data_IF_939739988732
#
_entry.id   IF_939739988732
#
_cell.length_a   1.000
_cell.length_b   1.000
_cell.length_c   1.000
_cell.angle_alpha   90.00
_cell.angle_beta   90.00
_cell.angle_gamma   90.00
#
_symmetry.space_group_name_H-M   'P 1'
#
loop_
_entity.id
_entity.type
_entity.pdbx_description
1 polymer ?
#
# COMPACT_ATOMS: atom_id res chain seq x y z
N UNK A 1 9.69 6.44 25.49
CA UNK A 1 8.48 7.56 25.38
C UNK A 1 7.29 6.88 24.61
N UNK A 2 5.97 6.95 25.31
CA UNK A 2 5.20 5.98 23.90
C UNK A 2 5.07 7.22 22.68
N UNK A 3 4.82 6.09 21.59
CA UNK A 3 4.16 6.70 20.27
C UNK A 3 3.39 7.85 20.20
N UNK A 4 2.69 8.11 21.55
CA UNK A 4 1.05 9.31 21.17
C UNK A 4 1.75 10.02 22.02
N UNK A 5 2.44 10.09 22.83
CA UNK A 5 2.83 11.39 23.29
C UNK A 5 4.02 12.13 22.89
N UNK A 6 4.66 11.65 21.73
CA UNK A 6 5.56 12.27 20.73
C UNK A 6 4.63 12.44 20.06
N UNK A 7 3.70 12.14 19.10
CA UNK A 7 3.02 12.77 18.41
C UNK A 7 2.16 14.08 18.82
N UNK A 8 1.80 13.82 20.10
CA UNK A 8 1.17 15.51 20.92
C UNK A 8 1.89 16.10 20.82
N UNK A 9 3.37 15.92 21.51
CA UNK A 9 4.51 17.30 21.62
C UNK A 9 4.46 17.97 19.74
N UNK A 10 4.84 16.95 19.42
CA UNK A 10 5.17 17.43 17.78
C UNK A 10 3.86 18.56 17.04
N UNK A 11 2.65 17.74 17.61
CA UNK A 11 1.29 18.30 17.17
C UNK A 11 1.20 20.04 17.87
N UNK A 12 1.24 20.24 19.14
CA UNK A 12 2.02 21.53 20.01
C UNK A 12 3.05 22.02 19.33
N UNK A 13 3.76 21.54 19.17
CA UNK A 13 5.73 23.06 18.36
C UNK A 13 4.74 23.27 16.99
N UNK A 14 3.94 22.44 16.08
CA UNK A 14 3.90 22.56 15.13
C UNK A 14 2.43 23.59 15.46
N UNK A 15 1.23 23.73 16.03
CA UNK A 15 0.40 24.09 16.12
C UNK A 15 1.42 25.79 16.72
N UNK A 16 2.36 25.73 17.78
CA UNK A 16 3.16 27.38 17.64
C UNK A 16 3.63 27.97 16.77
N UNK A 17 4.07 26.98 16.13
CA UNK A 17 5.05 27.62 14.15
C UNK A 17 3.62 28.37 13.75
N UNK A 18 2.43 27.38 13.42
CA UNK A 18 1.56 27.87 12.73
C UNK A 18 0.88 29.29 13.28
N UNK A 19 0.69 29.92 15.13
CA UNK A 19 0.13 30.83 15.62
C UNK A 19 1.34 32.13 15.55
N UNK A 20 2.71 31.40 15.18
CA UNK A 20 3.45 32.53 14.84
C UNK A 20 3.92 33.03 13.10
N UNK A 21 2.44 32.50 12.44
CA UNK A 21 2.08 32.60 10.80
C UNK A 21 3.81 32.45 10.57
N UNK A 22 4.93 31.27 11.31
CA UNK A 22 6.19 30.99 10.08
C UNK A 22 5.83 29.24 9.39
N UNK A 23 4.50 29.26 9.25
CA UNK A 23 4.17 27.53 8.99
C UNK A 23 5.00 27.06 7.34
N UNK A 24 5.83 26.36 7.22
CA UNK A 24 5.89 25.67 6.23
C UNK A 24 5.29 24.65 5.11
N UNK A 25 5.70 24.14 3.88
CA UNK A 25 4.67 23.45 3.41
C UNK A 25 4.31 22.25 4.31
N UNK A 26 5.48 21.21 4.51
CA UNK A 26 5.10 20.48 5.48
C UNK A 26 4.54 20.31 6.61
N UNK A 27 4.42 21.93 7.33
CA UNK A 27 3.87 22.01 8.88
C UNK A 27 2.09 21.98 8.21
N UNK A 28 2.01 22.23 7.00
CA UNK A 28 0.66 22.25 7.00
C UNK A 28 -0.46 21.49 6.28
N UNK A 29 0.80 20.13 5.47
CA UNK A 29 0.59 18.77 5.59
C UNK A 29 0.26 18.25 6.64
N UNK A 30 0.75 18.26 7.62
CA UNK A 30 0.78 17.65 9.60
C UNK A 30 -0.20 18.30 9.44
N UNK A 31 -0.80 19.49 9.69
CA UNK A 31 -1.92 20.02 10.32
C UNK A 31 -3.24 19.96 9.94
N UNK A 32 -3.42 19.18 8.53
CA UNK A 32 -4.13 18.69 7.29
C UNK A 32 -4.48 17.75 7.98
N UNK A 33 -3.12 16.40 8.24
CA UNK A 33 -3.27 14.84 8.88
C UNK A 33 -3.89 14.83 10.00
N UNK A 34 -3.35 15.18 10.67
CA UNK A 34 -3.83 15.51 12.31
C UNK A 34 -5.28 15.67 12.71
N UNK A 35 -5.40 17.23 11.83
CA UNK A 35 -7.18 17.26 11.69
C UNK A 35 -8.21 15.98 11.45
N UNK A 36 -7.65 15.47 10.37
CA UNK A 36 -8.91 14.41 9.97
C UNK A 36 -8.53 13.09 10.88
N UNK A 37 -7.55 13.55 11.25
CA UNK A 37 -7.50 11.79 12.34
C UNK A 37 -8.19 12.18 13.43
N UNK A 38 -8.79 13.53 13.95
CA UNK A 38 -8.88 14.44 14.98
C UNK A 38 -10.41 14.31 14.51
N UNK A 39 -11.10 14.13 13.40
CA UNK A 39 -12.01 13.96 12.74
C UNK A 39 -12.90 15.72 12.77
N UNK A 40 -11.82 16.84 12.92
CA UNK A 40 -11.95 18.27 12.41
C UNK A 40 -11.57 18.65 10.84
N UNK A 41 -12.76 17.82 10.65
CA UNK A 41 -12.79 18.41 8.79
C UNK A 41 -12.81 19.80 8.26
N UNK A 42 -13.63 20.72 9.42
CA UNK A 42 -13.10 22.59 9.39
C UNK A 42 -12.07 22.90 9.05
N UNK A 43 -11.44 22.30 10.73
CA UNK A 43 -9.89 22.97 10.38
C UNK A 43 -9.19 22.10 9.80
N UNK A 44 -9.21 21.20 9.42
CA UNK A 44 -8.33 20.19 8.07
C UNK A 44 -8.73 21.69 6.89
N UNK A 45 -9.67 21.77 6.36
CA UNK A 45 -10.07 22.60 5.51
C UNK A 45 -9.63 24.03 5.19
N UNK A 46 -9.87 24.43 6.50
CA UNK A 46 -8.84 25.57 6.87
C UNK A 46 -7.49 25.27 6.70
N UNK A 47 -6.40 25.02 7.82
CA UNK A 47 -5.33 25.09 7.29
C UNK A 47 -4.94 24.46 5.43
N UNK A 48 -5.38 23.77 4.81
CA UNK A 48 -5.56 23.27 3.38
C UNK A 48 -5.57 24.31 2.46
N UNK A 49 -6.95 25.20 2.60
CA UNK A 49 -7.00 26.43 1.90
C UNK A 49 -5.85 27.29 1.89
N UNK A 50 -5.38 27.60 3.31
CA UNK A 50 -4.38 28.39 3.79
C UNK A 50 -2.96 28.50 2.94
N UNK A 51 -2.39 27.03 2.97
CA UNK A 51 -1.39 26.17 2.55
C UNK A 51 -1.47 26.74 0.89
N UNK A 52 -2.64 26.10 0.28
CA UNK A 52 -2.69 26.18 -0.92
C UNK A 52 -2.75 27.51 -1.70
N UNK A 53 -3.07 28.55 -0.87
CA UNK A 53 -3.00 30.11 -1.43
C UNK A 53 -1.05 30.63 -0.82
N UNK A 54 -0.58 29.91 0.11
CA UNK A 54 0.81 30.53 -0.01
C UNK A 54 1.78 29.64 -0.63
N UNK A 55 1.32 28.25 -0.43
CA UNK A 55 2.86 27.93 -1.43
C UNK A 55 1.74 26.34 -2.65
N UNK A 56 0.94 27.16 -3.86
CA UNK A 56 0.44 26.54 -4.64
C UNK A 56 0.85 25.79 -5.61
N UNK A 57 2.40 25.44 -5.15
CA UNK A 57 3.58 24.46 -5.96
C UNK A 57 3.68 23.69 -5.44
N UNK A 58 3.69 23.47 -4.18
CA UNK A 58 4.57 22.83 -2.69
C UNK A 58 3.57 21.49 -3.30
N UNK A 59 4.51 20.45 -3.63
CA UNK A 59 4.48 19.12 -3.06
C UNK A 59 3.65 18.43 -2.25
N UNK A 60 4.22 19.11 -0.68
CA UNK A 60 3.33 18.90 0.24
C UNK A 60 2.09 19.69 0.28
N UNK A 61 2.15 20.37 -0.08
CA UNK A 61 0.45 21.08 -0.42
C UNK A 61 -0.45 19.96 -1.18
N UNK A 62 0.03 19.46 -2.48
CA UNK A 62 -0.74 18.96 -3.09
C UNK A 62 -0.58 16.95 -2.24
N UNK A 63 -0.29 16.79 -1.36
CA UNK A 63 -0.38 15.99 -0.39
C UNK A 63 -1.38 15.74 0.18
N UNK A 64 -1.37 16.97 0.94
CA UNK A 64 -2.45 17.82 1.64
C UNK A 64 -3.77 17.80 1.36
N UNK A 65 -4.09 17.85 -0.02
CA UNK A 65 -5.22 18.16 -0.80
C UNK A 65 -5.31 16.74 -0.95
N UNK A 66 -4.84 15.78 -1.12
CA UNK A 66 -5.13 14.76 -1.69
C UNK A 66 -5.79 13.67 -0.36
N UNK A 67 -4.63 14.07 0.79
CA UNK A 67 -5.40 13.59 2.12
C UNK A 67 -6.38 14.47 2.41
N UNK A 68 -7.10 15.11 2.15
CA UNK A 68 -8.47 16.09 2.70
C UNK A 68 -9.10 15.58 1.78
N UNK A 69 -8.89 15.62 0.16
CA UNK A 69 -10.05 14.54 -0.30
C UNK A 69 -10.55 13.39 -0.55
N UNK A 70 -9.57 12.84 0.12
CA UNK A 70 -9.74 11.42 0.46
C UNK A 70 -10.47 11.29 1.68
N UNK A 71 -10.74 11.75 2.76
CA UNK A 71 -11.52 12.12 3.52
C UNK A 71 -13.02 13.17 3.61
N UNK A 72 -13.14 13.89 2.49
CA UNK A 72 -14.61 14.52 2.32
C UNK A 72 -14.84 14.46 0.78
N UNK A 73 -14.28 13.92 -0.21
CA UNK A 73 -14.46 14.00 -1.55
C UNK A 73 -13.96 12.48 -1.86
N UNK A 74 -13.88 11.36 -1.81
CA UNK A 74 -12.96 10.35 -2.28
C UNK A 74 -13.12 10.34 -3.83
N UNK A 75 -14.27 10.16 -4.16
CA UNK A 75 -14.46 10.64 -5.63
C UNK A 75 -13.57 11.37 -6.36
N UNK A 76 -12.80 12.56 -5.82
CA UNK A 76 -12.25 13.72 -6.82
C UNK A 76 -10.33 13.09 -6.45
N UNK A 77 -10.27 11.90 -5.77
CA UNK A 77 -9.07 11.83 -5.33
C UNK A 77 -8.34 11.50 -6.52
N UNK A 78 -8.52 10.61 -7.72
CA UNK A 78 -7.93 10.03 -8.94
C UNK A 78 -7.93 10.94 -8.94
N UNK A 79 -8.88 12.24 -9.61
CA UNK A 79 -8.51 13.29 -10.49
C UNK A 79 -7.40 14.31 -9.81
N UNK A 80 -7.53 14.66 -9.03
CA UNK A 80 -6.29 15.39 -8.36
C UNK A 80 -4.98 15.10 -8.15
N UNK A 81 -4.92 13.66 -7.68
CA UNK A 81 -3.76 13.41 -7.74
C UNK A 81 -3.39 13.08 -9.02
N UNK A 82 -3.78 12.28 -10.02
CA UNK A 82 -3.41 12.84 -11.58
C UNK A 82 -2.93 13.98 -12.04
N UNK A 83 -3.90 15.05 -11.83
CA UNK A 83 -3.68 16.26 -11.88
C UNK A 83 -2.42 16.85 -11.49
N UNK A 84 -1.86 16.75 -9.97
CA UNK A 84 -1.01 16.83 -9.13
C UNK A 84 0.34 16.30 -10.08
N UNK A 85 0.13 15.11 -10.24
CA UNK A 85 1.38 14.27 -10.37
C UNK A 85 1.51 14.85 -12.28
N UNK A 86 0.56 15.18 -13.43
CA UNK A 86 0.94 16.06 -14.28
C UNK A 86 1.39 17.29 -13.82
N UNK A 87 1.12 17.99 -12.91
CA UNK A 87 1.97 19.55 -12.21
C UNK A 87 3.42 18.86 -12.05
N UNK A 88 3.36 17.92 -11.01
CA UNK A 88 4.81 17.82 -10.75
C UNK A 88 5.45 16.47 -10.89
N UNK A 89 5.00 16.18 -12.49
CA UNK A 89 5.33 15.17 -13.14
C UNK A 89 6.80 14.57 -13.14
N UNK A 90 7.32 15.52 -13.06
CA UNK A 90 9.51 15.38 -12.74
C UNK A 90 9.97 14.65 -11.01
N UNK A 91 8.45 14.23 -10.28
CA UNK A 91 8.59 14.35 -8.98
C UNK A 91 8.10 12.45 -8.74
N UNK A 92 9.01 11.26 -9.54
CA UNK A 92 8.62 10.14 -8.49
C UNK A 92 8.17 9.53 -6.79
N UNK A 93 8.83 10.34 -6.46
CA UNK A 93 8.37 10.52 -5.00
C UNK A 93 6.92 10.81 -4.71
N UNK A 94 6.68 11.99 -5.35
CA UNK A 94 4.70 11.95 -5.17
C UNK A 94 4.03 11.13 -5.63
N UNK A 95 4.29 9.95 -6.74
CA UNK A 95 3.78 8.71 -7.21
C UNK A 95 3.43 7.86 -6.43
N UNK A 96 4.96 7.54 -5.98
CA UNK A 96 5.44 6.74 -5.28
C UNK A 96 4.73 6.58 -3.59
N UNK A 97 4.96 7.75 -3.17
CA UNK A 97 3.85 8.63 -1.92
C UNK A 97 2.32 8.43 -1.61
N UNK A 98 1.87 8.85 -3.07
CA UNK A 98 0.41 8.62 -3.42
C UNK A 98 0.09 6.70 -3.33
N UNK A 99 0.73 6.35 -3.75
CA UNK A 99 0.57 4.73 -4.02
C UNK A 99 0.55 4.15 -2.95
N UNK A 100 1.72 4.61 -1.89
CA UNK A 100 2.11 3.84 -1.00
C UNK A 100 0.76 4.29 0.58
N UNK A 101 0.28 5.44 0.10
CA UNK A 101 -0.76 5.83 1.59
C UNK A 101 -2.46 5.39 0.99
N UNK A 102 -2.65 5.01 -0.52
CA UNK A 102 -3.53 4.31 -0.85
C UNK A 102 -3.75 2.54 -0.63
N UNK A 103 -2.62 2.47 -0.53
CA UNK A 103 -2.12 1.35 0.30
C UNK A 103 -1.80 0.70 1.28
N UNK A 104 -1.98 1.77 2.35
CA UNK A 104 -2.59 1.75 3.42
C UNK A 104 -3.45 1.70 3.78
N UNK A 105 -4.29 2.87 3.42
CA UNK A 105 -6.10 2.86 3.40
C UNK A 105 -6.83 1.94 2.98
N UNK A 106 -6.22 1.38 1.95
CA UNK A 106 -6.63 -0.19 1.46
C UNK A 106 -6.56 -0.67 2.87
N UNK A 107 -5.31 -1.38 3.39
CA UNK A 107 -5.19 -2.30 4.33
C UNK A 107 -5.79 -1.83 5.65
N UNK A 108 -6.11 -0.43 5.52
CA UNK A 108 -6.72 -0.08 7.00
C UNK A 108 -7.95 -0.36 7.07
N UNK A 109 -8.90 0.02 6.08
CA UNK A 109 -10.36 -0.35 5.49
C UNK A 109 -10.63 -1.98 5.20
N UNK A 110 -10.22 -2.94 5.00
CA UNK A 110 -9.62 -4.29 5.15
C UNK A 110 -9.90 -4.24 7.00
N UNK A 111 -9.21 -4.27 7.30
CA UNK A 111 -8.96 -4.28 9.09
C UNK A 111 -10.06 -3.90 9.65
N UNK A 112 -10.85 -2.94 9.47
CA UNK A 112 -12.13 -2.31 9.51
C UNK A 112 -12.94 -3.28 9.01
N UNK A 113 -13.03 -4.35 7.95
CA UNK A 113 -14.19 -4.91 7.04
C UNK A 113 -14.96 -4.17 6.27
N UNK A 114 -14.59 -2.84 6.14
CA UNK A 114 -14.73 -2.08 4.79
C UNK A 114 -14.67 -2.13 3.72
N UNK A 115 -14.99 -3.94 2.87
CA UNK A 115 -14.50 -4.13 1.76
C UNK A 115 -14.91 -2.99 0.86
N UNK A 116 -15.57 -2.49 0.71
CA UNK A 116 -15.69 -1.50 -0.75
C UNK A 116 -14.36 -0.51 -1.05
N UNK A 117 -14.16 0.22 0.05
CA UNK A 117 -13.72 1.54 0.05
C UNK A 117 -11.98 0.83 0.35
N UNK A 118 -11.50 -0.10 0.69
CA UNK A 118 -10.44 -1.39 0.65
C UNK A 118 -10.06 -1.45 -0.96
N UNK A 119 -11.31 -1.84 -1.88
CA UNK A 119 -11.08 -1.99 -3.24
C UNK A 119 -10.37 -1.19 -3.94
N UNK A 120 -11.58 0.11 -3.43
CA UNK A 120 -11.40 1.16 -3.89
C UNK A 120 -9.43 2.07 -3.80
N UNK A 121 -9.47 1.45 -2.79
CA UNK A 121 -8.36 2.26 -2.53
C UNK A 121 -7.11 1.38 -2.74
N UNK A 122 -7.20 0.28 -2.95
CA UNK A 122 -6.35 -1.00 -3.90
C UNK A 122 -6.08 -0.56 -5.10
N UNK A 123 -7.50 -0.26 -5.76
CA UNK A 123 -7.28 -0.12 -7.54
C UNK A 123 -6.84 1.49 -7.59
N UNK A 124 -7.06 2.49 -6.75
CA UNK A 124 -6.28 3.65 -6.77
C UNK A 124 -4.31 3.47 -6.49
N UNK A 125 -4.58 2.95 -5.67
CA UNK A 125 -2.81 2.44 -5.11
C UNK A 125 -1.76 1.56 -6.74
N UNK A 126 -2.67 0.78 -7.15
CA UNK A 126 -2.18 -0.22 -8.29
C UNK A 126 -2.16 0.57 -9.64
N UNK A 127 -3.08 1.33 -9.80
CA UNK A 127 -2.93 2.86 -10.90
C UNK A 127 -1.85 3.32 -10.61
N UNK A 128 -1.33 4.11 -9.30
CA UNK A 128 -0.53 5.16 -9.23
C UNK A 128 0.85 4.38 -9.16
N UNK A 129 0.83 2.63 -8.85
CA UNK A 129 2.00 1.76 -8.75
C UNK A 129 2.44 1.90 -10.26
N UNK A 130 1.38 1.30 -10.94
CA UNK A 130 1.41 1.66 -12.59
C UNK A 130 2.27 2.94 -13.78
N UNK A 131 1.44 3.83 -12.91
CA UNK A 131 2.31 4.98 -13.71
C UNK A 131 3.74 5.37 -13.08
N UNK A 132 3.72 5.07 -11.81
CA UNK A 132 5.65 5.03 -11.37
C UNK A 132 6.55 4.26 -12.35
N UNK A 133 5.63 2.74 -11.91
CA UNK A 133 6.99 1.90 -13.21
C UNK A 133 6.87 2.46 -14.64
N UNK A 134 5.45 3.09 -15.35
CA UNK A 134 5.75 3.64 -16.57
C UNK A 134 6.72 4.74 -16.72
N UNK A 135 6.17 5.63 -15.60
CA UNK A 135 7.74 6.70 -15.80
C UNK A 135 9.18 6.60 -15.60
N UNK A 136 9.13 5.77 -14.23
CA UNK A 136 10.59 4.77 -14.41
C UNK A 136 10.98 3.56 -14.27
N UNK A 137 11.03 2.50 -15.26
CA UNK A 137 10.93 1.27 -15.56
C UNK A 137 12.11 0.94 -15.04
N UNK A 138 13.33 1.56 -14.87
CA UNK A 138 14.64 0.98 -13.88
C UNK A 138 14.37 1.20 -12.63
N UNK A 139 13.72 1.76 -11.71
CA UNK A 139 13.10 1.74 -10.20
C UNK A 139 12.81 0.54 -10.09
N UNK A 140 13.40 0.10 -8.84
CA UNK A 140 12.75 -1.50 -8.97
C UNK A 140 11.54 -1.36 -7.12
N UNK A 141 11.37 -0.01 -6.94
CA UNK A 141 11.06 0.43 -5.85
C UNK A 141 9.70 0.43 -5.94
N UNK A 142 8.87 0.39 -7.27
CA UNK A 142 7.43 0.74 -7.70
C UNK A 142 7.27 -0.59 -8.36
N UNK A 143 7.76 -1.66 -8.84
CA UNK A 143 7.75 -2.93 -9.05
C UNK A 143 7.68 -4.05 -7.14
N UNK A 144 8.43 -3.98 -6.98
CA UNK A 144 8.59 -3.91 -5.44
C UNK A 144 7.19 -3.84 -4.45
N UNK A 145 6.78 -2.92 -4.38
CA UNK A 145 5.67 -2.33 -3.67
C UNK A 145 4.25 -2.60 -4.75
N UNK A 146 4.28 -2.69 -6.00
CA UNK A 146 3.25 -3.48 -6.58
C UNK A 146 2.96 -5.07 -6.23
N UNK A 147 3.85 -5.16 -6.38
CA UNK A 147 4.32 -7.01 -5.64
C UNK A 147 3.93 -6.87 -3.94
N UNK A 148 4.21 -5.97 -3.65
CA UNK A 148 3.57 -6.31 -1.80
C UNK A 148 2.01 -5.89 -1.52
N UNK A 149 1.72 -4.85 -2.45
CA UNK A 149 0.29 -4.71 -3.09
C UNK A 149 -0.81 -5.72 -3.32
N UNK A 150 -0.29 -6.61 -4.17
CA UNK A 150 -1.11 -7.93 -4.62
C UNK A 150 -0.60 -9.06 -3.70
N UNK A 151 0.51 -8.77 -3.19
CA UNK A 151 0.70 -10.42 -1.92
C UNK A 151 -0.13 -9.90 -0.84
N UNK A 152 -0.39 -8.91 -0.22
CA UNK A 152 -1.00 -8.30 1.08
C UNK A 152 -2.69 -8.65 0.63
N UNK A 153 -3.30 -8.67 -0.35
CA UNK A 153 -4.28 -8.67 -0.83
C UNK A 153 -4.58 -10.54 -0.68
N UNK A 154 -3.98 -11.58 -1.54
CA UNK A 154 -3.50 -12.47 -1.48
C UNK A 154 -3.71 -13.19 -0.05
N UNK A 155 -2.88 -12.53 1.13
CA UNK A 155 -2.75 -13.09 2.73
C UNK A 155 -4.08 -12.74 3.10
N UNK A 156 -4.70 -11.37 2.89
CA UNK A 156 -6.19 -10.98 3.26
C UNK A 156 -7.43 -11.87 2.71
N UNK A 157 -7.38 -12.14 1.41
CA UNK A 157 -8.38 -13.01 1.14
C UNK A 157 -8.33 -14.56 1.36
N UNK A 158 -6.75 -14.88 1.90
CA UNK A 158 -6.82 -16.66 2.64
C UNK A 158 -7.34 -16.24 4.09
N UNK A 159 -7.16 -15.33 5.08
CA UNK A 159 -7.49 -15.21 6.31
C UNK A 159 -9.02 -15.58 6.12
N UNK A 160 -9.91 -14.62 5.27
CA UNK A 160 -11.18 -14.43 5.05
C UNK A 160 -12.14 -16.01 4.52
N UNK A 161 -11.22 -16.58 3.93
CA UNK A 161 -11.43 -17.87 3.33
C UNK A 161 -11.01 -18.68 4.25
N UNK A 162 -10.38 -18.59 5.33
CA UNK A 162 -10.76 -19.77 6.77
C UNK A 162 -11.66 -19.27 7.45
N UNK A 163 -12.06 -17.68 7.83
CA UNK A 163 -13.07 -17.57 9.06
C UNK A 163 -14.38 -17.87 7.95
N UNK A 164 -14.86 -17.67 6.90
CA UNK A 164 -15.81 -18.09 6.19
C UNK A 164 -16.28 -19.56 5.80
N UNK A 165 -14.90 -19.77 5.77
CA UNK A 165 -15.21 -21.72 5.52
C UNK A 165 -15.75 -22.30 6.39
N UNK A 166 -14.69 -22.04 7.39
CA UNK A 166 -15.24 -22.55 9.21
C UNK A 166 -16.35 -22.63 9.49
N UNK A 167 -17.17 -21.24 9.28
CA UNK A 167 -18.59 -20.94 9.64
C UNK A 167 -19.33 -21.86 8.91
N UNK A 168 -18.76 -22.03 7.82
CA UNK A 168 -19.86 -22.70 6.62
C UNK A 168 -19.54 -24.33 6.30
N UNK A 169 -18.72 -24.69 6.93
CA UNK A 169 -17.99 -25.77 6.76
C UNK A 169 -17.73 -26.82 8.35
N UNK A 170 -18.78 -26.16 9.71
CA UNK A 170 -18.74 -26.90 10.35
C UNK A 170 -19.88 -27.55 10.18
N UNK A 171 -20.01 -28.41 9.00
CA UNK A 171 -20.62 -29.67 8.25
C UNK A 171 -20.74 -30.73 9.31
N UNK A 172 -21.52 -31.04 9.96
CA UNK A 172 -22.55 -31.73 10.56
C UNK A 172 -23.88 -31.43 9.77
N UNK A 173 -23.74 -30.86 8.47
CA UNK A 173 -24.98 -30.36 7.95
C UNK A 173 -24.94 -31.16 6.80
N UNK A 174 -26.08 -31.98 6.62
CA UNK A 174 -26.24 -33.00 5.24
C UNK A 174 -27.27 -31.81 4.37
N UNK A 175 -26.90 -30.87 4.38
CA UNK A 175 -27.46 -29.78 3.43
C UNK A 175 -26.55 -30.04 2.26
N UNK A 176 -26.83 -30.34 1.16
CA UNK A 176 -26.19 -30.17 -0.20
C UNK A 176 -26.21 -28.82 -0.99
N UNK A 177 -27.21 -28.26 -0.61
CA UNK A 177 -26.82 -26.54 -1.08
C UNK A 177 -26.06 -25.59 -0.64
N UNK A 178 -25.88 -25.88 0.91
CA UNK A 178 -24.82 -25.53 1.91
C UNK A 178 -23.24 -25.78 1.16
N UNK A 179 -23.13 -27.26 0.68
CA UNK A 179 -21.92 -27.77 0.42
C UNK A 179 -21.47 -26.71 -0.63
N UNK A 180 -22.25 -27.33 -1.73
CA UNK A 180 -22.64 -26.57 -2.89
C UNK A 180 -21.78 -24.76 -2.64
N UNK A 181 -22.89 -24.21 -1.76
CA UNK A 181 -22.23 -23.32 -1.95
C UNK A 181 -20.66 -22.50 -0.91
N UNK A 182 -20.43 -23.39 -0.27
CA UNK A 182 -18.95 -23.72 0.45
C UNK A 182 -18.21 -23.65 -0.69
N UNK A 183 -18.12 -25.04 -1.95
CA UNK A 183 -17.51 -25.10 -2.53
C UNK A 183 -17.15 -23.98 -3.36
N UNK A 184 -18.16 -23.14 -3.69
CA UNK A 184 -18.56 -22.05 -4.99
C UNK A 184 -17.36 -21.06 -4.18
N UNK A 185 -17.82 -21.06 -3.36
CA UNK A 185 -16.85 -19.79 -2.41
C UNK A 185 -15.32 -20.22 -2.10
N UNK A 186 -15.14 -21.46 -1.75
CA UNK A 186 -13.63 -21.91 -1.72
C UNK A 186 -13.14 -21.76 -2.84
N UNK A 187 -13.59 -21.87 -4.15
CA UNK A 187 -12.96 -21.66 -5.20
C UNK A 187 -12.99 -20.87 -5.66
N UNK A 188 -13.93 -19.48 -5.42
CA UNK A 188 -13.33 -17.85 -5.82
C UNK A 188 -12.04 -17.48 -5.09
N UNK A 189 -11.84 -17.83 -3.82
CA UNK A 189 -11.12 -17.69 -2.85
C UNK A 189 -9.79 -17.95 -3.79
N UNK A 190 -9.65 -19.41 -3.74
CA UNK A 190 -8.75 -19.86 -4.32
C UNK A 190 -8.10 -19.45 -6.04
N UNK A 191 -8.99 -18.81 -6.63
CA UNK A 191 -9.15 -18.51 -7.93
C UNK A 191 -8.08 -16.89 -7.76
N UNK A 192 -8.72 -16.33 -7.03
CA UNK A 192 -8.26 -14.58 -6.27
C UNK A 192 -6.72 -14.97 -5.81
N UNK A 193 -6.37 -15.67 -4.76
CA UNK A 193 -5.28 -16.11 -3.99
C UNK A 193 -4.37 -16.06 -5.08
N UNK A 194 -4.72 -17.23 -5.71
CA UNK A 194 -3.69 -17.46 -7.42
C UNK A 194 -3.44 -16.89 -8.14
N UNK A 195 -3.85 -15.87 -8.81
CA UNK A 195 -3.84 -14.56 -9.44
C UNK A 195 -3.21 -13.36 -8.81
N UNK A 196 -3.65 -13.09 -7.55
CA UNK A 196 -3.05 -12.31 -6.75
C UNK A 196 -1.46 -12.76 -6.33
N UNK A 197 -1.25 -13.95 -5.96
CA UNK A 197 0.29 -14.19 -5.64
C UNK A 197 1.21 -14.07 -7.10
N UNK A 198 0.47 -14.26 -8.33
CA UNK A 198 1.22 -14.54 -9.75
C UNK A 198 1.25 -13.05 -10.22
N UNK A 199 0.60 -12.07 -10.09
CA UNK A 199 0.78 -11.02 -10.08
C UNK A 199 1.75 -10.39 -9.41
N UNK A 200 1.53 -10.78 -8.15
CA UNK A 200 2.89 -10.54 -7.32
C UNK A 200 4.13 -10.88 -6.95
N UNK A 201 4.06 -12.24 -7.69
CA UNK A 201 5.33 -12.70 -8.09
C UNK A 201 6.38 -12.46 -9.11
N UNK A 202 5.34 -11.56 -10.08
CA UNK A 202 5.74 -11.12 -11.94
C UNK A 202 6.35 -9.66 -11.15
N UNK A 203 5.72 -8.93 -10.32
CA UNK A 203 6.40 -8.06 -10.12
C UNK A 203 7.52 -8.28 -9.11
N UNK A 204 7.66 -9.02 -8.43
CA UNK A 204 8.60 -9.32 -7.80
C UNK A 204 10.18 -9.87 -8.17
N UNK A 205 9.46 -10.78 -9.58
CA UNK A 205 10.60 -11.08 -10.32
C UNK A 205 11.39 -9.68 -11.16
N UNK A 206 10.21 -8.54 -11.25
CA UNK A 206 11.15 -7.73 -11.85
C UNK A 206 11.98 -6.69 -11.01
N UNK A 207 11.42 -6.31 -9.23
CA UNK A 207 12.14 -6.21 -8.60
C UNK A 207 13.78 -6.49 -8.54
N UNK A 208 13.65 -8.22 -8.01
CA UNK A 208 14.86 -8.57 -8.15
C UNK A 208 15.92 -8.75 -9.42
N UNK A 209 15.25 -8.60 -10.79
CA UNK A 209 15.87 -8.25 -12.12
C UNK A 209 16.70 -6.54 -11.78
N UNK A 210 15.91 -5.85 -11.34
CA UNK A 210 16.44 -4.14 -11.52
C UNK A 210 17.32 -4.14 -9.60
N UNK A 211 17.10 -5.04 -8.69
CA UNK A 211 18.10 -4.37 -7.84
C UNK A 211 18.05 -6.34 -7.15
N UNK A 212 19.03 -6.85 -7.13
CA UNK A 212 19.21 -8.38 -6.71
C UNK A 212 19.85 -8.54 -5.31
N UNK A 213 19.89 -7.47 -4.80
CA UNK A 213 20.96 -7.55 -2.84
C UNK A 213 19.34 -7.19 -2.21
N UNK A 214 17.90 -6.79 -3.48
CA UNK A 214 17.00 -6.39 -2.09
C UNK A 214 16.60 -7.77 -1.09
N UNK A 215 16.97 -7.91 0.04
CA UNK A 215 16.32 -8.70 1.15
C UNK A 215 15.18 -8.80 1.19
N UNK A 216 14.13 -8.06 1.14
CA UNK A 216 12.70 -7.89 1.07
C UNK A 216 11.80 -8.41 0.19
N UNK A 217 12.76 -8.21 -1.45
CA UNK A 217 12.23 -8.86 -2.53
C UNK A 217 12.40 -10.10 -2.57
N UNK A 218 13.83 -10.81 -2.07
CA UNK A 218 13.83 -12.02 -2.15
C UNK A 218 13.58 -12.79 -0.73
N UNK A 219 13.33 -12.60 0.48
CA UNK A 219 12.75 -13.04 1.05
C UNK A 219 10.71 -12.95 0.70
N UNK A 220 10.33 -12.30 0.47
CA UNK A 220 8.88 -12.57 -0.50
C UNK A 220 8.55 -13.52 -1.66
N UNK A 221 9.73 -13.64 -2.35
CA UNK A 221 10.10 -14.46 -3.33
C UNK A 221 10.07 -16.05 -3.01
N UNK A 222 10.61 -16.33 -1.54
CA UNK A 222 10.92 -17.35 -1.25
C UNK A 222 9.70 -17.39 -0.67
N UNK A 223 9.11 -17.00 -0.09
CA UNK A 223 7.98 -17.36 0.71
C UNK A 223 6.64 -17.60 -0.14
N UNK A 224 6.93 -16.84 -1.35
CA UNK A 224 5.78 -17.25 -2.44
C UNK A 224 6.11 -18.80 -2.88
N UNK A 225 7.29 -19.43 -3.28
CA UNK A 225 7.60 -20.45 -3.54
C UNK A 225 7.56 -21.42 -2.65
N UNK A 226 7.66 -21.35 -1.90
CA UNK A 226 7.97 -22.35 -0.46
C UNK A 226 5.69 -22.41 -0.39
N UNK A 227 5.10 -21.18 0.02
CA UNK A 227 3.71 -21.40 0.15
C UNK A 227 3.14 -21.66 -0.56
N UNK A 228 2.99 -21.12 -1.97
CA UNK A 228 2.11 -20.70 -3.04
C UNK A 228 1.84 -21.74 -3.84
N UNK A 229 3.52 -22.10 -4.66
CA UNK A 229 3.72 -22.63 -5.41
C UNK A 229 4.35 -24.25 -5.03
N UNK A 230 4.72 -24.89 -3.73
CA UNK A 230 5.32 -25.62 -2.73
C UNK A 230 6.60 -25.86 -3.95
N UNK A 231 7.19 -25.43 -4.19
CA UNK A 231 8.61 -25.03 -4.84
C UNK A 231 9.59 -25.02 -3.84
N UNK A 232 9.76 -26.10 -3.05
CA UNK A 232 11.09 -26.11 -1.93
C UNK A 232 12.41 -25.50 -2.42
N UNK A 233 12.48 -26.34 -4.16
CA UNK A 233 13.33 -26.20 -4.53
C UNK A 233 14.28 -24.77 -5.16
N UNK A 234 12.94 -23.98 -5.92
CA UNK A 234 13.38 -22.88 -5.73
C UNK A 234 13.40 -21.68 -4.63
N UNK A 235 12.29 -22.34 -3.38
CA UNK A 235 12.35 -21.35 -2.28
C UNK A 235 14.04 -21.59 -1.63
N UNK A 236 14.82 -22.55 -1.38
CA UNK A 236 15.57 -22.93 -1.13
C UNK A 236 16.96 -22.25 -1.54
N UNK A 237 16.87 -22.22 -3.34
CA UNK A 237 17.67 -21.42 -3.88
C UNK A 237 17.83 -19.75 -3.62
N UNK A 238 16.61 -19.34 -3.63
CA UNK A 238 16.51 -17.98 -2.84
C UNK A 238 16.97 -17.48 -1.88
N UNK A 239 16.68 -18.67 -0.70
CA UNK A 239 16.99 -18.34 0.96
C UNK A 239 18.36 -18.44 0.79
N UNK A 240 19.09 -19.40 0.23
CA UNK A 240 21.05 -19.48 -0.32
C UNK A 240 21.32 -18.43 -0.68
N UNK A 241 20.62 -17.82 -1.45
CA UNK A 241 21.17 -16.18 -2.05
C UNK A 241 21.36 -15.52 -0.87
N UNK A 242 19.92 -15.71 -0.27
CA UNK A 242 20.00 -14.56 0.63
C UNK A 242 20.97 -14.46 1.95
N UNK A 243 21.13 -15.64 1.76
CA UNK A 243 22.17 -15.63 3.12
C UNK A 243 23.82 -15.65 2.47
N UNK A 244 23.85 -15.73 1.45
CA UNK A 244 25.10 -15.29 0.74
C UNK A 244 25.06 -13.53 0.98
N UNK A 245 24.57 -12.90 0.10
CA UNK A 245 23.95 -11.65 0.83
C UNK A 245 24.49 -11.05 1.86
N UNK A 246 23.75 -11.21 3.31
CA UNK A 246 23.54 -11.21 4.38
C UNK A 246 24.81 -11.30 4.87
N UNK A 247 25.71 -12.33 4.36
CA UNK A 247 27.18 -12.77 4.92
C UNK A 247 28.26 -11.73 4.38
N UNK A 248 27.69 -10.71 3.35
CA UNK A 248 28.46 -9.84 2.60
C UNK A 248 29.66 -10.88 1.31
N UNK A 249 28.76 -11.78 1.28
CA UNK A 249 29.19 -12.51 -0.47
C UNK A 249 28.53 -11.37 -1.42
N UNK A 250 28.87 -11.31 -2.80
CA UNK A 250 28.80 -11.50 -4.11
C UNK A 250 27.93 -12.30 -4.87
N UNK A 251 26.87 -11.31 -5.29
CA UNK A 251 26.10 -12.41 -6.50
C UNK A 251 26.45 -11.73 -8.06
N UNK A 252 26.58 -12.85 -8.78
CA UNK A 252 27.29 -12.28 -10.15
C UNK A 252 26.04 -11.65 -11.06
N UNK A 253 24.85 -11.77 -11.21
CA UNK A 253 23.40 -11.16 -11.78
C UNK A 253 22.10 -12.21 -11.14
N UNK A 254 21.14 -11.05 -11.15
CA UNK A 254 20.04 -11.38 -11.07
C UNK A 254 19.53 -12.83 -11.08
N UNK A 255 18.62 -12.98 -10.67
CA UNK A 255 18.14 -14.78 -10.53
C UNK A 255 16.99 -14.69 -11.41
N UNK A 256 15.81 -13.91 -11.64
CA UNK A 256 15.21 -14.27 -12.89
C UNK A 256 15.66 -13.11 -13.85
#
# INVERSE_FOLDING_TARGET
MSKTKYQESLFRDVIKVYDQKKTRPFEYLYLVEISIEKSDIKKAGKYLKEGKEKYPDSIEIAYADINYSIATEPELVEEKAKTYSTKHYKEPSLILYSASYFEQLSQLNRDNNDNYKAQLYFDIADRFYSYAIAFNNKNSIPFLRKGLLYYKLAVDVSKNQDSDLTTKMNLKSKDEDLKREAMGMASFYSVTISNSLSFALSNFKKAENLDPYNLITLSVIASIFENAFKDEQMSLTVRTRMKLIQSGGKIESSLF
#
